data_IF_266145337592
#
_entry.id   IF_266145337592
#
_cell.length_a   1.000
_cell.length_b   1.000
_cell.length_c   1.000
_cell.angle_alpha   90.00
_cell.angle_beta   90.00
_cell.angle_gamma   90.00
#
_symmetry.space_group_name_H-M   'P 1'
#
loop_
_entity.id
_entity.type
_entity.pdbx_description
1 polymer ?
#
# COMPACT_ATOMS: atom_id res chain seq x y z
N UNK A 1 10.67 11.47 7.79
CA UNK A 1 10.69 10.54 7.96
C UNK A 1 10.57 9.72 6.53
N UNK A 2 9.16 9.78 6.36
CA UNK A 2 8.46 9.01 5.22
C UNK A 2 8.80 9.47 3.66
N UNK A 3 8.84 10.53 3.60
CA UNK A 3 9.02 11.04 2.53
C UNK A 3 10.71 10.95 1.73
N UNK A 4 11.46 10.97 3.36
CA UNK A 4 13.27 10.98 2.38
C UNK A 4 13.31 8.87 2.46
N UNK A 5 12.25 8.22 2.98
CA UNK A 5 12.72 6.51 2.76
C UNK A 5 11.53 6.04 1.92
N UNK A 6 10.98 6.47 1.14
CA UNK A 6 9.45 5.90 0.60
C UNK A 6 8.47 5.27 1.52
N UNK A 7 9.05 4.39 3.09
CA UNK A 7 8.37 3.99 3.42
C UNK A 7 9.00 3.41 5.15
N UNK A 8 8.06 3.49 6.09
CA UNK A 8 8.89 3.49 7.44
C UNK A 8 7.89 1.88 8.05
N UNK A 9 8.67 0.96 8.35
CA UNK A 9 8.23 0.20 9.57
C UNK A 9 8.26 0.72 11.34
N UNK A 10 7.13 0.34 11.61
CA UNK A 10 7.00 0.41 13.16
C UNK A 10 6.90 -0.37 13.89
N UNK A 11 8.27 -0.91 14.73
CA UNK A 11 8.94 -2.51 15.06
C UNK A 11 8.81 -1.87 16.81
N UNK A 12 8.30 -3.19 17.63
CA UNK A 12 7.98 -3.06 18.82
C UNK A 12 7.26 -2.65 19.85
N UNK A 13 6.38 -2.35 19.08
CA UNK A 13 5.14 -1.73 19.55
C UNK A 13 3.77 -2.30 20.16
N UNK A 14 3.08 -2.37 21.41
CA UNK A 14 2.13 -3.33 21.79
C UNK A 14 0.77 -2.93 21.14
N UNK A 15 0.21 -3.18 20.10
CA UNK A 15 -0.66 -3.14 18.94
C UNK A 15 -0.98 -4.55 18.82
N UNK A 16 -1.90 -4.80 19.41
CA UNK A 16 -2.74 -6.11 19.24
C UNK A 16 -4.07 -6.45 18.36
N UNK A 17 -4.63 -5.06 18.20
CA UNK A 17 -6.23 -5.50 17.65
C UNK A 17 -6.46 -3.94 16.54
N UNK A 18 -7.32 -3.66 15.90
CA UNK A 18 -7.93 -2.83 15.15
C UNK A 18 -8.15 -1.53 15.94
N UNK A 19 -8.29 -1.78 17.32
CA UNK A 19 -8.86 -0.01 17.61
C UNK A 19 -6.68 0.70 18.11
N UNK A 20 -6.73 -0.15 18.70
CA UNK A 20 -5.02 0.00 18.94
C UNK A 20 -4.49 0.86 17.69
N UNK A 21 -4.59 -0.02 16.49
CA UNK A 21 -4.15 0.44 15.11
C UNK A 21 -4.47 1.86 14.79
N UNK A 22 -6.23 1.75 15.29
CA UNK A 22 -7.08 2.74 14.85
C UNK A 22 -6.32 4.11 15.32
N UNK A 23 -6.18 3.84 16.47
CA UNK A 23 -5.70 4.78 17.74
C UNK A 23 -3.85 5.60 16.94
N UNK A 24 -3.00 4.94 16.38
CA UNK A 24 -1.94 5.42 16.11
C UNK A 24 -2.54 6.01 14.26
N UNK A 25 -3.39 5.48 14.02
CA UNK A 25 -3.99 6.13 12.31
C UNK A 25 -4.52 7.84 12.72
N UNK A 26 -5.05 7.53 13.90
CA UNK A 26 -5.74 9.13 14.19
C UNK A 26 -4.50 9.62 14.78
N UNK A 27 -3.58 9.33 15.35
CA UNK A 27 -2.45 10.13 16.06
C UNK A 27 -1.14 11.06 14.41
N UNK A 28 -1.69 10.04 13.48
CA UNK A 28 -0.85 11.04 12.40
C UNK A 28 -2.17 12.25 11.74
N UNK A 29 -2.77 12.15 12.25
CA UNK A 29 -3.81 13.33 11.37
C UNK A 29 -4.00 13.68 10.56
N UNK A 30 -3.83 12.89 9.58
CA UNK A 30 -3.89 12.77 8.18
C UNK A 30 -5.79 12.39 7.68
N UNK A 31 -5.78 13.38 6.62
CA UNK A 31 -7.40 12.66 6.32
C UNK A 31 -7.88 11.63 5.82
N UNK A 32 -9.08 11.05 5.95
CA UNK A 32 -9.13 9.37 5.56
C UNK A 32 -9.70 9.61 4.00
N UNK A 33 -9.87 8.35 2.92
CA UNK A 33 -10.08 8.53 2.12
C UNK A 33 -11.04 7.37 1.92
N UNK A 34 -12.16 7.22 0.87
CA UNK A 34 -13.08 6.86 0.63
C UNK A 34 -12.55 5.88 -0.27
N UNK A 35 -12.41 4.69 0.41
CA UNK A 35 -12.13 3.76 -0.91
C UNK A 35 -13.23 3.12 -1.78
N UNK A 36 -12.61 3.02 -3.44
CA UNK A 36 -13.90 3.23 -4.54
C UNK A 36 -12.91 2.20 -5.18
N UNK A 37 -12.35 0.87 -4.85
CA UNK A 37 -11.96 -0.03 -5.80
C UNK A 37 -12.77 -1.43 -5.91
N UNK A 38 -12.38 -2.32 -6.79
CA UNK A 38 -13.24 -3.31 -7.23
C UNK A 38 -12.56 -5.02 -6.30
N UNK A 39 -12.16 -4.48 -4.99
CA UNK A 39 -11.57 -5.48 -4.12
C UNK A 39 -12.54 -5.36 -2.80
N UNK A 40 -12.86 -6.53 -2.17
CA UNK A 40 -14.15 -6.50 -1.57
C UNK A 40 -12.98 -6.40 0.30
N UNK A 41 -13.68 -5.12 1.13
CA UNK A 41 -13.28 -4.74 1.98
C UNK A 41 -14.22 -4.81 2.76
N UNK A 42 -13.60 -5.36 3.73
CA UNK A 42 -14.69 -5.66 5.06
C UNK A 42 -14.79 -4.83 6.08
N UNK A 43 -15.45 -3.82 6.71
CA UNK A 43 -15.14 -2.52 8.26
C UNK A 43 -14.54 -3.59 8.92
N UNK A 44 -13.79 -3.04 9.72
CA UNK A 44 -13.47 -3.57 11.07
C UNK A 44 -13.78 -2.62 12.32
N UNK A 45 -13.07 -1.37 12.38
CA UNK A 45 -13.12 -0.65 13.24
C UNK A 45 -12.80 1.03 12.67
N UNK A 46 -13.85 1.92 12.96
CA UNK A 46 -13.10 3.30 12.63
C UNK A 46 -13.10 3.25 11.23
N UNK A 47 -11.24 3.66 11.00
CA UNK A 47 -10.73 3.90 9.43
C UNK A 47 -9.78 2.42 8.96
N UNK A 48 -10.10 1.22 9.50
CA UNK A 48 -9.39 0.11 9.53
C UNK A 48 -10.57 -0.94 9.30
N UNK A 49 -10.37 -1.31 7.64
CA UNK A 49 -10.77 -2.20 7.00
C UNK A 49 -9.83 -3.58 6.75
N UNK A 50 -9.95 -4.56 6.31
CA UNK A 50 -9.34 -5.47 5.92
C UNK A 50 -8.53 -5.46 4.54
N UNK A 51 -7.36 -5.59 4.40
CA UNK A 51 -6.45 -5.18 3.17
C UNK A 51 -6.58 -6.54 2.28
N UNK A 52 -6.53 -7.56 2.35
CA UNK A 52 -6.79 -8.69 1.13
C UNK A 52 -7.55 -9.44 1.42
N UNK A 53 -8.54 -9.78 0.62
CA UNK A 53 -9.82 -11.39 1.32
C UNK A 53 -9.87 -11.93 0.31
N UNK A 54 -8.70 -11.77 -0.86
CA UNK A 54 -8.67 -12.72 -2.02
C UNK A 54 -7.65 -14.49 -1.18
N UNK A 55 -7.97 -15.41 -2.53
CA UNK A 55 -7.46 -16.61 -2.10
C UNK A 55 -5.90 -16.21 -1.62
N UNK A 56 -5.50 -16.96 -0.73
CA UNK A 56 -3.84 -17.26 -0.08
C UNK A 56 -2.72 -17.88 -1.27
N UNK A 57 -3.51 -18.43 -2.30
CA UNK A 57 -2.71 -19.21 -3.23
C UNK A 57 -2.17 -17.99 -4.43
N UNK A 58 -3.11 -16.83 -4.60
CA UNK A 58 -3.31 -15.81 -5.55
C UNK A 58 -2.24 -14.64 -5.44
N UNK A 59 -1.08 -14.81 -6.28
CA UNK A 59 -0.44 -13.22 -6.24
C UNK A 59 -0.59 -12.10 -6.50
N UNK A 60 -0.02 -11.30 -5.90
CA UNK A 60 -0.69 -9.65 -5.91
C UNK A 60 0.45 -9.34 -6.61
N UNK A 61 0.65 -8.71 -7.52
CA UNK A 61 1.44 -7.92 -8.18
C UNK A 61 1.67 -6.24 -8.13
N UNK A 62 3.02 -5.84 -7.97
CA UNK A 62 3.25 -4.56 -7.64
C UNK A 62 2.37 -3.66 -8.12
N UNK A 63 1.95 -2.89 -7.30
CA UNK A 63 0.91 -1.40 -8.15
C UNK A 63 0.74 -0.52 -7.08
N UNK A 64 0.18 0.76 -7.59
CA UNK A 64 -0.44 1.70 -6.90
C UNK A 64 -1.75 1.69 -6.51
N UNK A 65 -1.89 1.95 -5.31
CA UNK A 65 -3.19 1.60 -4.95
C UNK A 65 -3.82 2.55 -5.40
N UNK A 66 -5.12 1.82 -5.71
CA UNK A 66 -6.24 2.81 -6.66
C UNK A 66 -5.86 3.27 -7.54
N UNK A 67 -4.70 2.84 -8.31
CA UNK A 67 -4.11 3.33 -9.87
C UNK A 67 -5.17 3.77 -11.33
N UNK A 68 -6.44 3.12 -10.92
CA UNK A 68 -7.73 3.24 -11.80
C UNK A 68 -8.41 4.32 -11.59
N UNK A 69 -7.60 5.41 -10.43
CA UNK A 69 -9.01 6.09 -9.81
C UNK A 69 -8.44 7.38 -9.87
N UNK A 70 -9.01 8.43 -9.83
CA UNK A 70 -8.55 9.36 -10.23
C UNK A 70 -8.16 10.27 -8.98
N UNK A 71 -9.32 10.10 -7.99
CA UNK A 71 -8.63 10.32 -6.01
C UNK A 71 -8.32 8.93 -5.80
N UNK A 72 -7.13 8.96 -5.43
CA UNK A 72 -6.26 7.97 -4.74
C UNK A 72 -5.81 8.21 -3.71
N UNK A 73 -5.21 6.84 -2.84
CA UNK A 73 -4.42 7.77 -1.15
C UNK A 73 -3.17 7.76 -1.92
N UNK A 74 -2.35 9.55 -1.01
CA UNK A 74 -1.11 9.31 -0.96
C UNK A 74 -0.75 8.82 -0.03
N UNK A 75 -0.98 7.96 0.91
CA UNK A 75 -0.39 7.23 1.76
C UNK A 75 -1.42 5.86 2.18
N UNK A 76 -0.41 4.76 2.68
CA UNK A 76 -1.16 3.64 2.73
C UNK A 76 -0.39 3.49 4.22
N UNK A 77 -1.59 2.51 5.14
CA UNK A 77 -0.82 2.26 6.57
C UNK A 77 -1.47 0.82 6.58
N UNK A 78 -0.70 0.04 7.29
CA UNK A 78 -0.78 -1.58 7.15
C UNK A 78 -0.45 -2.06 8.18
N UNK A 79 -0.87 -2.75 9.03
CA UNK A 79 -1.06 -3.75 10.51
C UNK A 79 -1.21 -4.95 9.94
N UNK A 80 -0.12 -5.75 10.61
CA UNK A 80 -0.61 -7.40 10.90
C UNK A 80 -0.89 -7.45 12.28
N UNK A 81 -1.97 -7.60 12.52
CA UNK A 81 -3.29 -8.29 13.61
C UNK A 81 -2.71 -10.05 14.21
N UNK A 82 -2.30 -10.54 13.34
CA UNK A 82 -2.27 -11.90 12.96
C UNK A 82 -0.96 -12.27 11.65
N UNK A 83 0.00 -12.43 12.09
CA UNK A 83 1.45 -13.09 11.58
C UNK A 83 1.23 -14.23 10.66
N UNK A 84 1.02 -14.53 9.64
CA UNK A 84 1.21 -15.70 8.76
C UNK A 84 2.21 -16.74 9.35
N UNK A 85 1.73 -18.21 8.94
CA UNK A 85 2.66 -19.11 9.27
C UNK A 85 3.82 -19.06 8.69
N UNK A 86 4.10 -18.40 7.41
CA UNK A 86 4.56 -18.42 6.45
C UNK A 86 4.46 -17.94 4.95
N UNK A 87 5.31 -17.07 4.55
CA UNK A 87 4.62 -16.55 3.45
C UNK A 87 4.24 -15.08 3.58
N UNK A 88 3.39 -14.62 2.82
CA UNK A 88 2.15 -13.25 2.99
C UNK A 88 2.97 -12.27 3.09
N UNK A 89 4.19 -12.01 3.33
CA UNK A 89 4.83 -10.55 3.21
C UNK A 89 4.10 -9.78 1.85
N UNK A 90 4.18 -8.72 2.50
CA UNK A 90 3.72 -7.25 2.15
C UNK A 90 5.04 -6.90 1.19
N UNK A 91 5.60 -6.65 0.24
CA UNK A 91 6.95 -6.41 -0.72
C UNK A 91 6.60 -4.58 -0.97
N UNK A 92 7.72 -4.02 -0.83
CA UNK A 92 7.45 -2.83 -1.30
C UNK A 92 9.03 -2.42 -2.16
N UNK A 93 8.30 -1.35 -3.48
CA UNK A 93 9.45 -1.05 -3.88
C UNK A 93 9.66 0.47 -3.98
N UNK A 94 9.95 1.31 -3.76
CA UNK A 94 10.18 2.80 -4.49
C UNK A 94 9.83 3.43 -6.02
N UNK A 95 8.39 3.12 -6.63
CA UNK A 95 8.22 3.33 -8.12
C UNK A 95 8.95 4.73 -9.09
N UNK A 96 9.20 5.37 -8.54
CA UNK A 96 10.63 6.11 -8.64
C UNK A 96 12.04 5.48 -9.10
N UNK A 97 12.82 4.51 -8.47
CA UNK A 97 13.35 3.54 -8.43
C UNK A 97 13.49 2.76 -9.59
N UNK A 98 11.95 2.35 -10.05
CA UNK A 98 11.56 1.12 -10.80
C UNK A 98 11.95 2.11 -12.29
N UNK A 99 11.22 3.40 -12.47
CA UNK A 99 11.22 4.29 -13.50
C UNK A 99 12.47 4.55 -13.57
N UNK A 100 13.72 5.14 -13.32
CA UNK A 100 15.09 5.07 -13.11
C UNK A 100 15.95 4.25 -14.10
N UNK A 101 15.61 2.80 -13.28
CA UNK A 101 15.95 1.71 -13.63
C UNK A 101 15.32 1.42 -15.30
N UNK A 102 14.05 1.88 -15.53
CA UNK A 102 13.42 1.54 -16.62
C UNK A 102 13.63 2.25 -18.00
N UNK A 103 14.08 3.98 -17.53
CA UNK A 103 15.10 5.01 -18.34
C UNK A 103 16.60 4.25 -18.80
N UNK A 104 16.93 3.98 -17.90
CA UNK A 104 18.48 3.28 -17.76
C UNK A 104 18.28 2.07 -18.83
N UNK A 105 17.30 1.17 -18.67
CA UNK A 105 17.27 -0.32 -19.21
C UNK A 105 16.70 -0.40 -20.85
N UNK A 106 15.64 0.68 -20.99
CA UNK A 106 14.50 0.28 -21.63
C UNK A 106 13.99 1.81 -22.03
N UNK A 107 14.76 2.72 -22.84
CA UNK A 107 14.59 4.32 -22.98
C UNK A 107 13.63 4.87 -23.92
N UNK A 108 13.74 3.59 -25.38
CA UNK A 108 12.84 3.62 -26.27
C UNK A 108 11.23 2.80 -26.06
N UNK A 109 10.97 2.36 -25.46
CA UNK A 109 10.02 1.87 -24.18
C UNK A 109 9.14 2.50 -23.45
N UNK A 110 9.97 3.43 -22.69
CA UNK A 110 9.30 3.90 -21.70
C UNK A 110 9.00 5.67 -22.72
N UNK A 111 9.65 6.28 -23.51
CA UNK A 111 9.22 7.41 -24.41
C UNK A 111 8.23 7.11 -25.39
N UNK A 112 7.91 5.55 -25.70
CA UNK A 112 6.92 4.72 -26.44
C UNK A 112 5.68 5.23 -25.53
N UNK A 113 5.59 4.99 -24.09
CA UNK A 113 4.72 4.67 -23.47
C UNK A 113 4.52 6.34 -23.01
N UNK A 114 5.36 7.06 -22.28
CA UNK A 114 5.31 8.65 -22.62
C UNK A 114 4.20 9.30 -23.18
N UNK A 115 4.43 8.63 -24.97
CA UNK A 115 3.69 9.21 -26.21
C UNK A 115 2.43 8.90 -25.85
N UNK A 116 2.27 7.72 -25.66
CA UNK A 116 0.41 7.03 -25.88
C UNK A 116 -0.39 7.61 -24.55
N UNK A 117 0.45 8.01 -23.49
CA UNK A 117 -0.72 8.36 -22.39
C UNK A 117 -0.87 7.01 -21.09
#
# INVERSE_FOLDING_TARGET
MIVKNSAVLLRGFDVKKAENFNDIVEAFGWDDIRYIGPALRTHVYKRVWTANEGPLSEFIYYHHEMVLISEYPKKVVLFCEIPPPEGGQTPFVPSFKVTERMLEEFPEAVEEIDKRG
#
